data_IF_126008972979
#
_entry.id   IF_126008972979
#
_cell.length_a   1.000
_cell.length_b   1.000
_cell.length_c   1.000
_cell.angle_alpha   90.00
_cell.angle_beta   90.00
_cell.angle_gamma   90.00
#
_symmetry.space_group_name_H-M   'P 1'
#
loop_
_entity.id
_entity.type
_entity.pdbx_description
1 polymer ?
#
# COMPACT_ATOMS: atom_id res chain seq x y z
N UNK A 1 0.40 0.50 0.50
CA UNK A 1 1.34 0.93 -0.96
C UNK A 1 1.68 2.27 -0.81
N UNK A 2 0.78 3.27 -0.26
CA UNK A 2 1.31 4.32 -0.88
C UNK A 2 2.53 4.53 0.32
N UNK A 3 2.08 4.67 1.27
CA UNK A 3 3.39 4.58 2.14
C UNK A 3 5.22 4.26 1.87
N UNK A 4 4.83 2.80 1.36
CA UNK A 4 6.10 2.18 0.78
C UNK A 4 6.63 2.90 -0.89
N UNK A 5 5.50 3.38 -1.59
CA UNK A 5 6.22 4.19 -2.43
C UNK A 5 6.70 5.30 -2.06
N UNK A 6 6.06 6.30 -0.98
CA UNK A 6 6.48 7.37 -0.54
C UNK A 6 7.80 7.41 0.11
N UNK A 7 8.48 6.19 1.13
CA UNK A 7 9.13 5.34 1.18
C UNK A 7 10.80 5.70 0.59
N UNK A 8 9.94 5.19 -0.68
CA UNK A 8 11.35 4.61 -1.58
C UNK A 8 11.90 5.85 -2.37
N UNK A 9 10.32 6.58 -2.83
CA UNK A 9 10.73 8.29 -3.89
C UNK A 9 10.61 9.37 -3.16
N UNK A 10 10.42 9.01 -1.78
CA UNK A 10 9.86 10.67 -1.20
C UNK A 10 9.10 11.08 -1.57
N UNK A 11 8.67 12.68 -0.89
CA UNK A 11 7.55 13.36 -0.86
C UNK A 11 8.04 13.98 -2.31
N UNK A 12 9.01 14.43 -3.84
CA UNK A 12 9.40 14.95 -4.70
C UNK A 12 8.53 13.57 -5.41
N UNK A 13 8.96 12.67 -5.04
CA UNK A 13 9.22 11.30 -6.40
C UNK A 13 8.03 11.54 -7.41
N UNK A 14 6.91 11.78 -7.07
CA UNK A 14 5.85 12.16 -8.38
C UNK A 14 6.70 13.72 -9.43
N UNK A 15 6.49 14.63 -8.55
CA UNK A 15 7.21 15.61 -9.12
C UNK A 15 8.20 15.77 -9.70
N UNK A 16 8.93 15.21 -9.90
CA UNK A 16 10.30 14.29 -10.47
C UNK A 16 10.19 13.48 -10.99
N UNK A 17 9.09 13.31 -11.55
CA UNK A 17 8.70 11.87 -12.30
C UNK A 17 9.68 10.76 -11.93
N UNK A 18 10.18 10.27 -10.71
CA UNK A 18 10.39 9.40 -10.42
C UNK A 18 10.12 8.13 -9.49
N UNK A 19 8.80 8.34 -10.07
CA UNK A 19 7.70 7.03 -9.96
C UNK A 19 7.07 6.96 -11.03
N UNK A 20 7.02 5.85 -11.59
CA UNK A 20 6.69 5.29 -12.93
C UNK A 20 4.91 4.39 -12.79
N UNK A 21 3.99 4.53 -12.80
CA UNK A 21 2.82 4.34 -12.59
C UNK A 21 2.19 3.22 -13.56
N UNK A 22 2.01 1.97 -13.52
CA UNK A 22 1.01 1.28 -15.15
C UNK A 22 0.41 0.45 -14.28
N UNK A 23 -0.98 0.40 -15.15
CA UNK A 23 -1.77 -1.15 -14.28
C UNK A 23 -1.41 -2.38 -15.17
N UNK A 24 -1.18 -3.47 -15.03
CA UNK A 24 -0.78 -4.67 -15.53
C UNK A 24 -1.18 -4.58 -16.59
N UNK A 25 -2.66 -4.35 -17.08
CA UNK A 25 -2.74 -4.39 -18.53
C UNK A 25 -2.47 -3.94 -19.38
N UNK A 26 -1.95 -3.06 -19.51
CA UNK A 26 -0.73 -2.27 -20.35
C UNK A 26 0.37 -2.96 -20.78
N UNK A 27 0.98 -4.32 -20.60
CA UNK A 27 1.69 -5.24 -20.25
C UNK A 27 1.28 -6.21 -21.58
N UNK A 28 -0.03 -5.76 -22.02
CA UNK A 28 -0.72 -6.70 -22.93
C UNK A 28 -0.18 -6.11 -24.16
N UNK A 29 -0.16 -4.73 -24.40
CA UNK A 29 -0.32 -4.25 -25.38
C UNK A 29 1.43 -3.84 -25.46
N UNK A 30 2.39 -3.54 -24.94
CA UNK A 30 3.77 -3.41 -24.45
C UNK A 30 4.16 -4.28 -23.36
N UNK A 31 4.35 -5.54 -24.10
CA UNK A 31 5.37 -6.02 -22.24
C UNK A 31 7.01 -5.85 -22.47
N UNK A 32 7.31 -5.10 -23.00
CA UNK A 32 8.69 -4.61 -22.58
C UNK A 32 8.35 -3.14 -21.66
N UNK A 33 7.80 -2.49 -21.52
CA UNK A 33 7.10 -1.15 -20.94
C UNK A 33 7.40 -1.60 -19.05
N UNK A 34 7.52 -2.95 -18.67
CA UNK A 34 8.03 -3.03 -17.35
C UNK A 34 9.12 -3.05 -17.40
N UNK A 35 10.09 -3.75 -18.40
CA UNK A 35 11.77 -3.53 -18.39
C UNK A 35 12.09 -2.15 -18.84
N UNK A 36 11.32 -2.03 -19.57
CA UNK A 36 11.54 0.13 -20.16
C UNK A 36 11.99 0.85 -18.96
N UNK A 37 10.70 0.46 -18.32
CA UNK A 37 10.43 1.54 -17.19
C UNK A 37 11.90 1.19 -16.04
N UNK A 38 12.32 0.40 -15.34
CA UNK A 38 13.41 0.03 -14.59
C UNK A 38 14.52 0.36 -15.30
N UNK A 39 15.05 0.19 -16.70
CA UNK A 39 15.77 0.50 -17.21
C UNK A 39 16.19 1.93 -17.63
N UNK A 40 14.80 2.44 -17.48
CA UNK A 40 15.03 4.51 -18.06
C UNK A 40 15.78 4.93 -16.73
N UNK A 41 16.66 5.98 -18.00
CA UNK A 41 16.87 7.01 -16.81
C UNK A 41 16.24 8.22 -16.70
N UNK A 42 16.44 8.34 -15.11
CA UNK A 42 15.53 9.88 -14.68
C UNK A 42 15.96 10.81 -15.01
N UNK A 43 15.55 12.24 -15.41
CA UNK A 43 16.65 13.70 -14.96
C UNK A 43 16.51 13.75 -13.62
N UNK A 44 16.00 13.79 -12.79
CA UNK A 44 16.53 13.83 -11.07
C UNK A 44 17.17 12.93 -10.76
N UNK A 45 17.98 12.79 -9.46
CA UNK A 45 18.71 12.02 -9.09
C UNK A 45 17.91 11.62 -8.12
N UNK A 46 18.42 10.44 -7.53
CA UNK A 46 17.66 9.79 -6.44
C UNK A 46 16.84 8.19 -6.40
N UNK A 47 16.30 7.50 -6.22
CA UNK A 47 15.31 6.25 -6.15
C UNK A 47 14.76 6.17 -6.78
N UNK A 48 14.46 5.50 -8.04
CA UNK A 48 13.02 5.47 -9.00
C UNK A 48 12.12 3.86 -8.42
N UNK A 49 10.47 4.32 -8.52
CA UNK A 49 9.78 3.29 -8.70
C UNK A 49 9.37 3.06 -9.94
N UNK A 50 8.69 1.43 -10.42
CA UNK A 50 8.07 1.25 -11.73
C UNK A 50 7.02 0.48 -10.32
N UNK A 51 5.35 1.23 -10.61
CA UNK A 51 4.66 0.48 -9.76
C UNK A 51 3.71 -0.27 -10.76
N UNK A 52 3.39 -1.05 -10.67
CA UNK A 52 2.67 -2.31 -11.74
C UNK A 52 1.56 -2.47 -10.66
N UNK A 53 0.22 -1.77 -11.12
CA UNK A 53 -0.97 -2.07 -10.62
C UNK A 53 -2.07 -3.29 -11.05
N UNK A 54 -2.39 -3.96 -9.70
CA UNK A 54 -3.54 -4.86 -10.04
C UNK A 54 -3.03 -6.10 -11.30
N UNK A 55 -1.33 -6.95 -10.70
CA UNK A 55 -0.85 -7.80 -11.85
C UNK A 55 -1.51 -9.16 -11.28
N UNK A 56 -1.95 -9.76 -12.68
CA UNK A 56 -2.90 -11.23 -12.99
C UNK A 56 -1.65 -12.30 -12.86
N UNK A 57 -2.12 -13.50 -12.58
CA UNK A 57 -1.13 -14.32 -13.36
C UNK A 57 -1.06 -14.64 -15.02
N UNK A 58 -2.02 -14.11 -15.46
CA UNK A 58 -2.18 -13.93 -17.10
C UNK A 58 -1.05 -13.25 -17.81
N UNK A 59 -0.52 -12.23 -16.95
CA UNK A 59 0.29 -10.94 -16.96
C UNK A 59 1.49 -11.31 -16.27
N UNK A 60 2.08 -12.23 -15.62
CA UNK A 60 3.18 -12.52 -14.98
C UNK A 60 4.26 -12.42 -15.67
N UNK A 61 4.11 -13.01 -17.06
CA UNK A 61 5.62 -13.32 -17.48
C UNK A 61 6.14 -12.16 -18.16
N UNK A 62 5.64 -11.03 -18.36
CA UNK A 62 6.42 -9.75 -19.10
C UNK A 62 7.22 -9.12 -17.24
N UNK A 63 6.56 -9.27 -16.35
CA UNK A 63 6.66 -8.85 -14.67
C UNK A 63 8.03 -9.81 -14.53
N UNK A 64 7.55 -10.91 -14.60
CA UNK A 64 9.03 -11.96 -14.39
C UNK A 64 10.09 -11.82 -14.91
N UNK A 65 10.14 -11.14 -16.68
CA UNK A 65 10.93 -11.22 -17.04
C UNK A 65 11.96 -9.81 -16.85
N UNK A 66 11.22 -8.82 -16.77
CA UNK A 66 11.40 -7.48 -15.65
C UNK A 66 12.43 -7.86 -14.28
N UNK A 67 11.89 -8.68 -13.57
CA UNK A 67 12.42 -8.95 -12.64
C UNK A 67 13.80 -9.66 -12.69
N UNK A 68 13.81 -10.73 -13.58
CA UNK A 68 15.04 -11.56 -13.88
C UNK A 68 16.43 -10.62 -14.43
N UNK A 69 15.80 -9.66 -14.87
CA UNK A 69 16.68 -8.77 -15.63
C UNK A 69 17.02 -7.54 -14.87
N UNK A 70 16.79 -7.43 -13.70
CA UNK A 70 16.99 -6.00 -12.77
C UNK A 70 18.06 -6.32 -12.18
N UNK A 71 19.00 -5.10 -12.12
CA UNK A 71 19.93 -4.90 -11.69
C UNK A 71 19.98 -4.17 -10.72
N UNK A 72 21.33 -4.09 -10.00
CA UNK A 72 21.68 -2.53 -8.66
C UNK A 72 21.64 -1.25 -9.88
N UNK A 73 20.70 -0.07 -9.17
CA UNK A 73 20.75 0.75 -9.64
C UNK A 73 20.03 0.85 -10.79
N UNK A 74 19.50 -0.25 -10.97
CA UNK A 74 17.93 -0.30 -11.61
C UNK A 74 16.91 0.69 -11.05
N UNK A 75 15.58 1.29 -11.14
CA UNK A 75 14.19 1.41 -10.20
C UNK A 75 13.49 0.02 -9.31
N UNK A 76 13.21 0.66 -8.61
CA UNK A 76 12.50 -0.20 -7.71
C UNK A 76 11.27 -1.01 -7.98
N UNK A 77 10.81 -2.62 -7.89
CA UNK A 77 9.79 -2.80 -9.09
C UNK A 77 8.89 -3.12 -7.49
N UNK A 78 7.84 -2.16 -7.59
CA UNK A 78 6.60 -2.79 -6.97
C UNK A 78 4.89 -3.19 -7.73
N UNK A 79 5.02 -4.21 -7.82
CA UNK A 79 3.26 -5.04 -8.27
C UNK A 79 2.76 -5.13 -7.01
N UNK A 80 1.28 -4.92 -7.23
CA UNK A 80 0.19 -5.28 -6.85
C UNK A 80 -0.60 -6.11 -6.98
N UNK A 81 -1.19 -7.34 -6.76
CA UNK A 81 -1.86 -8.13 -7.35
C UNK A 81 -3.26 -8.51 -6.60
N UNK A 82 -4.24 -9.36 -6.76
CA UNK A 82 -4.91 -9.66 -6.49
C UNK A 82 -4.71 -11.17 -5.05
N UNK A 83 -5.27 -11.79 -4.79
CA UNK A 83 -4.94 -13.12 -3.96
C UNK A 83 -4.17 -14.06 -5.45
N UNK A 84 -3.29 -14.42 -4.73
CA UNK A 84 -2.34 -15.41 -5.72
C UNK A 84 -2.12 -16.69 -4.75
N UNK A 85 -2.57 -17.80 -5.66
CA UNK A 85 -2.19 -19.05 -5.02
C UNK A 85 -0.82 -19.20 -4.70
N UNK A 86 -0.64 -20.61 -3.68
CA UNK A 86 1.07 -21.04 -3.47
C UNK A 86 1.78 -21.35 -4.69
N UNK A 87 0.88 -21.90 -5.71
CA UNK A 87 1.81 -22.40 -6.90
C UNK A 87 1.59 -21.30 -8.17
N UNK A 88 1.46 -20.05 -7.83
CA UNK A 88 1.43 -18.68 -8.73
C UNK A 88 3.11 -18.51 -9.04
N UNK A 89 3.17 -18.50 -10.56
CA UNK A 89 4.98 -18.09 -10.95
C UNK A 89 5.03 -16.89 -10.70
N UNK A 90 4.05 -15.71 -10.48
CA UNK A 90 4.30 -14.32 -10.09
C UNK A 90 5.23 -14.15 -8.57
N UNK A 91 4.25 -15.00 -8.13
CA UNK A 91 4.45 -15.17 -6.67
C UNK A 91 5.76 -16.01 -6.20
N UNK A 92 6.41 -17.00 -7.05
CA UNK A 92 7.19 -17.87 -7.04
C UNK A 92 8.60 -17.08 -7.07
N UNK A 93 8.11 -16.35 -8.34
CA UNK A 93 9.44 -14.95 -8.75
C UNK A 93 9.25 -14.32 -8.00
N UNK A 94 8.89 -13.82 -7.18
CA UNK A 94 9.21 -12.86 -6.33
C UNK A 94 10.16 -13.38 -4.84
N UNK A 95 9.50 -14.59 -4.17
CA UNK A 95 10.16 -15.52 -3.17
C UNK A 95 11.17 -16.01 -3.71
N UNK A 96 11.56 -16.18 -5.04
CA UNK A 96 12.84 -16.86 -5.40
C UNK A 96 13.71 -15.65 -5.58
N UNK A 97 13.34 -14.56 -5.73
CA UNK A 97 14.28 -13.56 -6.09
C UNK A 97 14.95 -13.07 -4.74
N UNK A 98 16.70 -13.34 -4.87
CA UNK A 98 17.65 -12.57 -3.66
C UNK A 98 17.33 -11.66 -3.37
N UNK A 99 16.54 -10.44 -4.12
CA UNK A 99 16.58 -8.80 -3.42
C UNK A 99 14.97 -8.51 -4.10
N UNK A 100 14.14 -9.46 -3.96
CA UNK A 100 12.94 -9.33 -3.98
C UNK A 100 12.12 -9.93 -2.52
N UNK A 101 10.76 -9.46 -2.11
CA UNK A 101 9.83 -9.36 -0.93
C UNK A 101 8.53 -9.67 -1.85
N UNK A 102 7.83 -10.95 -0.83
CA UNK A 102 6.65 -11.34 -1.59
C UNK A 102 5.40 -11.56 -0.03
N UNK A 103 4.94 -10.71 0.04
CA UNK A 103 3.90 -9.82 1.08
C UNK A 103 2.42 -10.06 0.95
N UNK A 104 2.01 -11.09 1.77
CA UNK A 104 0.56 -11.30 1.82
C UNK A 104 -0.11 -10.37 2.82
N UNK A 105 -0.76 -9.02 1.88
CA UNK A 105 -1.80 -8.68 3.10
C UNK A 105 -3.16 -9.63 3.10
N UNK A 106 -3.35 -9.88 4.30
CA UNK A 106 -4.68 -10.30 4.20
C UNK A 106 -5.78 -9.07 5.16
N UNK A 107 -6.75 -9.49 4.51
CA UNK A 107 -7.78 -8.52 5.61
C UNK A 107 -8.33 -8.98 6.83
N UNK A 108 -7.55 -9.43 7.68
CA UNK A 108 -7.82 -9.90 9.04
C UNK A 108 -8.22 -8.31 9.36
N UNK A 109 -8.91 -8.42 10.47
CA UNK A 109 -10.10 -7.55 11.01
C UNK A 109 -8.54 -6.40 11.92
N UNK A 110 -8.20 -5.17 12.19
CA UNK A 110 -6.97 -4.86 12.90
C UNK A 110 -7.12 -5.33 14.01
N UNK A 111 -5.75 -5.55 14.88
CA UNK A 111 -5.92 -5.40 16.23
C UNK A 111 -5.91 -4.44 16.80
N UNK A 112 -6.02 -5.21 18.60
CA UNK A 112 -6.04 -4.32 19.57
C UNK A 112 -5.29 -3.25 19.18
N UNK A 113 -4.06 -3.30 19.11
CA UNK A 113 -2.61 -2.60 18.84
C UNK A 113 -2.92 -1.74 17.71
N UNK A 114 -3.43 -1.99 16.47
CA UNK A 114 -3.27 -1.31 15.44
C UNK A 114 -4.04 -0.07 15.57
N UNK A 115 -5.36 -0.70 16.06
CA UNK A 115 -6.79 0.10 16.55
C UNK A 115 -5.96 1.42 17.39
N UNK A 116 -5.46 0.71 18.19
CA UNK A 116 -4.86 2.07 19.42
C UNK A 116 -3.85 2.99 18.48
N UNK A 117 -2.81 2.82 17.90
CA UNK A 117 -2.26 3.02 17.25
C UNK A 117 -2.54 4.19 16.20
N UNK A 118 -3.79 3.89 15.60
CA UNK A 118 -4.75 4.71 14.37
C UNK A 118 -5.49 5.75 15.56
N UNK A 119 -5.60 5.52 16.50
CA UNK A 119 -6.65 6.34 17.37
C UNK A 119 -5.52 7.31 17.68
N UNK A 120 -4.44 6.93 18.34
CA UNK A 120 -3.41 7.99 18.63
C UNK A 120 -2.45 9.32 17.45
N UNK A 121 -2.39 7.96 16.30
CA UNK A 121 -2.06 8.67 14.95
C UNK A 121 -3.18 9.84 14.52
N UNK A 122 -4.58 9.77 15.14
CA UNK A 122 -5.57 10.87 14.28
C UNK A 122 -5.68 11.97 15.65
N UNK A 123 -5.01 11.45 16.86
CA UNK A 123 -4.86 12.85 18.21
C UNK A 123 -6.25 12.25 19.09
N UNK A 124 -6.49 11.22 19.15
CA UNK A 124 -7.88 10.81 19.72
C UNK A 124 -6.91 10.05 21.24
N UNK A 125 -7.00 10.97 22.17
CA UNK A 125 -5.92 10.21 23.03
C UNK A 125 -7.09 10.07 24.38
N UNK A 126 -8.45 10.46 24.48
CA UNK A 126 -9.59 10.31 25.23
C UNK A 126 -10.70 9.51 24.81
N UNK A 127 -10.61 8.22 24.57
CA UNK A 127 -11.78 7.58 24.25
C UNK A 127 -12.38 6.66 25.88
N UNK A 128 -13.95 6.92 25.56
CA UNK A 128 -14.58 5.94 26.24
C UNK A 128 -14.81 4.67 26.29
N UNK A 129 -14.67 3.88 27.28
CA UNK A 129 -14.86 2.59 27.44
C UNK A 129 -16.27 1.69 26.24
N UNK A 130 -17.20 2.47 25.89
CA UNK A 130 -18.27 1.99 25.16
C UNK A 130 -17.70 2.57 23.45
N UNK A 131 -16.81 3.64 23.18
CA UNK A 131 -16.55 4.00 22.41
C UNK A 131 -15.46 2.91 21.41
N UNK A 132 -14.91 2.57 22.64
CA UNK A 132 -13.89 1.99 21.94
C UNK A 132 -14.43 0.38 21.69
N UNK A 133 -15.89 -0.07 22.24
CA UNK A 133 -16.60 -1.08 21.51
C UNK A 133 -17.11 -1.21 20.35
N UNK A 134 -17.52 -0.12 20.28
CA UNK A 134 -18.21 0.79 18.73
C UNK A 134 -16.83 0.51 17.89
N UNK A 135 -15.65 1.25 17.85
CA UNK A 135 -14.87 1.21 16.94
C UNK A 135 -14.44 -0.48 16.88
N UNK A 136 -14.08 -1.08 17.34
CA UNK A 136 -14.00 -2.13 17.65
C UNK A 136 -15.09 -3.37 16.77
N UNK A 137 -16.18 -3.00 16.90
CA UNK A 137 -16.96 -3.60 15.92
C UNK A 137 -17.15 -3.21 14.80
N UNK A 138 -16.67 -1.68 14.66
CA UNK A 138 -16.70 -0.84 13.32
C UNK A 138 -15.44 -1.63 11.96
N UNK A 139 -14.07 -1.85 12.92
CA UNK A 139 -12.50 -2.45 12.95
C UNK A 139 -13.24 -3.52 11.77
N UNK A 140 -14.20 -4.20 12.44
CA UNK A 140 -14.54 -5.71 11.73
C UNK A 140 -15.49 -5.65 10.80
N UNK A 141 -16.32 -4.63 10.64
CA UNK A 141 -17.34 -4.50 9.35
C UNK A 141 -16.92 -3.46 8.68
N UNK A 142 -16.26 -3.28 8.67
CA UNK A 142 -15.09 -2.36 7.56
C UNK A 142 -13.98 -2.72 6.86
N UNK A 143 -13.81 -2.24 5.72
CA UNK A 143 -12.82 -2.82 4.72
C UNK A 143 -11.57 -1.83 5.78
N UNK A 144 -10.08 -2.25 6.30
CA UNK A 144 -9.34 -1.89 6.82
C UNK A 144 -8.87 -0.54 6.48
N UNK A 145 -9.03 -0.19 5.02
CA UNK A 145 -9.05 1.09 4.31
C UNK A 145 -9.89 2.45 5.12
N UNK A 146 -11.14 2.16 5.16
CA UNK A 146 -12.41 2.25 5.71
C UNK A 146 -12.29 3.03 6.83
N UNK A 147 -12.05 1.82 7.73
CA UNK A 147 -11.89 2.00 9.43
C UNK A 147 -10.67 2.83 9.34
N UNK A 148 -9.81 3.36 8.60
CA UNK A 148 -8.86 3.86 8.81
C UNK A 148 -9.38 5.88 8.42
N UNK A 149 -9.94 5.45 7.69
CA UNK A 149 -10.48 7.18 6.91
C UNK A 149 -11.84 7.33 8.12
N UNK A 150 -12.70 6.34 8.62
CA UNK A 150 -13.46 6.82 9.69
C UNK A 150 -12.30 7.13 10.65
N UNK A 151 -11.59 6.96 11.16
CA UNK A 151 -10.53 7.19 12.25
C UNK A 151 -10.09 8.78 12.15
N UNK A 152 -9.52 8.71 10.97
CA UNK A 152 -9.03 10.07 10.76
C UNK A 152 -9.93 11.34 10.75
N UNK A 153 -11.34 10.76 9.83
CA UNK A 153 -12.28 12.28 9.98
C UNK A 153 -13.00 12.44 11.62
N UNK A 154 -12.73 11.31 12.21
CA UNK A 154 -12.82 11.21 13.91
C UNK A 154 -11.97 12.11 14.93
N UNK A 155 -11.19 12.03 14.15
CA UNK A 155 -9.79 12.65 14.77
C UNK A 155 -10.12 14.49 14.55
N UNK A 156 -10.29 14.45 12.72
CA UNK A 156 -10.37 16.15 12.44
C UNK A 156 -11.61 16.65 13.09
N UNK A 157 -12.60 15.64 13.31
CA UNK A 157 -14.31 16.09 13.75
C UNK A 157 -14.12 16.63 15.39
N UNK A 158 -13.06 15.85 15.83
CA UNK A 158 -12.52 16.32 17.48
C UNK A 158 -11.58 17.19 17.82
N UNK A 159 -11.18 17.78 16.29
CA UNK A 159 -10.12 18.71 16.56
C UNK A 159 -10.49 19.91 17.94
N UNK A 160 -9.36 19.89 18.47
CA UNK A 160 -9.37 21.35 19.52
C UNK A 160 -10.77 20.82 20.78
N UNK A 161 -11.65 19.37 20.54
CA UNK A 161 -12.25 19.17 21.66
C UNK A 161 -11.32 18.07 22.70
N UNK A 162 -11.45 18.66 24.19
CA UNK A 162 -10.68 17.58 25.11
C UNK A 162 -11.56 17.00 25.92
N UNK A 163 -12.91 16.72 25.45
CA UNK A 163 -13.90 15.97 25.67
C UNK A 163 -13.27 14.61 25.11
N UNK A 164 -13.81 13.40 26.09
CA UNK A 164 -13.49 12.11 26.07
C UNK A 164 -14.20 11.85 24.50
N UNK A 165 -14.00 10.73 23.37
CA UNK A 165 -14.90 10.39 22.39
C UNK A 165 -15.64 9.77 23.09
N UNK A 166 -16.89 9.89 22.51
CA UNK A 166 -18.69 8.96 22.76
C UNK A 166 -18.64 8.54 21.95
N UNK A 167 -19.79 7.46 22.38
CA UNK A 167 -20.08 6.52 20.89
C UNK A 167 -21.22 7.31 20.15
N UNK A 168 -21.77 8.79 20.01
CA UNK A 168 -22.34 9.74 19.74
C UNK A 168 -21.48 9.93 18.62
N UNK A 169 -20.21 10.38 18.82
CA UNK A 169 -19.11 10.90 18.24
C UNK A 169 -18.22 9.91 17.46
N UNK A 170 -18.71 8.22 17.57
CA UNK A 170 -18.21 7.39 16.61
C UNK A 170 -19.90 6.96 15.53
N UNK A 171 -20.79 7.81 15.50
CA UNK A 171 -21.87 7.59 15.34
C UNK A 171 -22.11 8.84 13.85
N UNK A 172 -21.95 9.69 13.99
CA UNK A 172 -21.97 10.76 13.10
C UNK A 172 -20.51 11.05 12.24
#
# INVERSE_FOLDING_TARGET
RQEVVAALVGPEGEAEMRLTRMPATDLRKDPAAALDGLKAHGFFPGPRVVFIEDATEALAAPIIDALAEWQDGDASLIVTCGSLRATSKLRKAFEGHRRAYAVGLYDDPPSREEIEAALRAAGLEQISNEAHRDLDTLSRALDPGDFRQTVEKLGLYKRGDTTPVTPLDVAN
#
